data_IF_913925976571
#
_entry.id   IF_913925976571
#
_cell.length_a   1.000
_cell.length_b   1.000
_cell.length_c   1.000
_cell.angle_alpha   90.00
_cell.angle_beta   90.00
_cell.angle_gamma   90.00
#
_symmetry.space_group_name_H-M   'P 1'
#
loop_
_entity.id
_entity.type
_entity.pdbx_description
1 polymer ?
#
# COMPACT_ATOMS: atom_id res chain seq x y z
N UNK A 1 -37.77 3.99 22.22
CA UNK A 1 -38.12 4.95 21.16
C UNK A 1 -36.67 5.06 20.42
N UNK A 2 -36.13 4.40 19.34
CA UNK A 2 -35.07 4.46 18.30
C UNK A 2 -34.28 5.37 17.79
N UNK A 3 -32.91 5.92 18.58
CA UNK A 3 -31.93 6.62 17.96
C UNK A 3 -32.56 7.45 16.54
N UNK A 4 -32.12 8.98 16.19
CA UNK A 4 -31.45 9.00 14.81
C UNK A 4 -30.06 10.27 15.35
N UNK A 5 -29.36 9.25 14.90
CA UNK A 5 -27.85 10.18 14.65
C UNK A 5 -27.83 9.59 12.93
N UNK A 6 -29.02 10.96 12.30
CA UNK A 6 -28.29 10.97 10.90
C UNK A 6 -27.12 12.28 10.22
N UNK A 7 -26.03 11.85 10.45
CA UNK A 7 -25.10 12.53 9.15
C UNK A 7 -25.32 11.65 7.76
N UNK A 8 -25.67 12.30 6.80
CA UNK A 8 -25.94 11.99 5.57
C UNK A 8 -24.55 11.67 5.22
N UNK A 9 -24.60 10.40 5.00
CA UNK A 9 -23.33 9.55 3.62
C UNK A 9 -23.51 9.81 2.72
N UNK A 10 -22.62 10.69 1.92
CA UNK A 10 -22.51 10.95 1.06
C UNK A 10 -22.73 9.55 -0.45
N UNK A 11 -23.50 9.78 -0.49
CA UNK A 11 -23.81 8.57 -1.94
C UNK A 11 -22.69 8.10 -2.66
N UNK A 12 -21.80 9.00 -2.86
CA UNK A 12 -20.79 8.67 -3.92
C UNK A 12 -19.82 7.55 -3.16
N UNK A 13 -19.82 7.34 -2.01
CA UNK A 13 -18.60 6.27 -1.18
C UNK A 13 -19.16 5.61 0.26
N UNK A 14 -20.06 4.66 -0.18
CA UNK A 14 -20.67 3.72 0.81
C UNK A 14 -19.81 3.34 1.69
N UNK A 15 -18.49 2.97 1.47
CA UNK A 15 -17.28 2.56 1.90
C UNK A 15 -16.44 3.20 2.73
N UNK A 16 -16.49 4.56 2.30
CA UNK A 16 -15.65 5.52 3.41
C UNK A 16 -14.35 5.84 2.49
N UNK A 17 -13.95 5.34 1.86
CA UNK A 17 -12.75 5.55 0.93
C UNK A 17 -13.00 5.96 -0.12
N UNK A 18 -13.22 7.29 -0.38
CA UNK A 18 -12.84 8.29 -1.20
C UNK A 18 -11.73 8.71 -1.49
N UNK A 19 -10.61 8.35 -1.59
CA UNK A 19 -9.60 8.07 -1.86
C UNK A 19 -8.90 8.03 -3.30
N UNK A 20 -8.56 9.36 -4.32
CA UNK A 20 -8.01 9.55 -5.26
C UNK A 20 -6.64 8.63 -6.01
N UNK A 21 -5.85 7.44 -5.15
CA UNK A 21 -5.26 6.50 -6.00
C UNK A 21 -5.05 5.54 -5.21
N UNK A 22 -5.02 4.31 -5.69
CA UNK A 22 -4.53 3.36 -5.01
C UNK A 22 -3.38 3.21 -4.19
N UNK A 23 -3.51 2.93 -2.81
CA UNK A 23 -2.31 2.99 -1.96
C UNK A 23 -1.15 1.96 -2.09
N UNK A 24 0.04 2.44 -2.02
CA UNK A 24 1.49 1.83 -2.09
C UNK A 24 1.58 0.75 -1.95
N UNK A 25 0.91 -0.24 -1.21
CA UNK A 25 0.81 -1.48 -1.02
C UNK A 25 -0.30 -1.93 -0.62
N UNK A 26 -0.85 -3.25 -1.26
CA UNK A 26 -1.65 -3.82 -1.16
C UNK A 26 -1.27 -5.36 -0.69
N UNK A 27 -1.66 -5.78 0.78
CA UNK A 27 -1.45 -7.16 1.28
C UNK A 27 0.28 -7.02 1.20
N UNK A 28 0.69 -8.06 0.15
CA UNK A 28 2.25 -7.82 -0.12
C UNK A 28 2.72 -7.46 -1.34
N UNK A 29 2.01 -6.49 -2.36
CA UNK A 29 1.93 -6.20 -3.67
C UNK A 29 2.02 -4.89 -3.48
N UNK A 30 3.47 -4.46 -4.12
CA UNK A 30 3.47 -3.02 -4.37
C UNK A 30 2.57 -2.55 -5.86
N UNK A 31 1.78 -1.83 -5.46
CA UNK A 31 0.75 -1.22 -6.33
C UNK A 31 1.25 -0.43 -7.61
N UNK A 32 1.11 -0.49 -9.01
CA UNK A 32 1.93 -0.08 -10.06
C UNK A 32 3.32 -0.78 -10.68
N UNK A 33 3.53 -1.29 -9.79
CA UNK A 33 4.59 -2.13 -10.10
C UNK A 33 4.59 -3.77 -10.39
N UNK A 34 3.56 -3.85 -9.35
CA UNK A 34 3.07 -5.51 -9.60
C UNK A 34 3.86 -6.61 -8.86
N UNK A 35 4.94 -5.92 -8.17
CA UNK A 35 6.26 -6.83 -7.54
C UNK A 35 5.51 -7.07 -5.99
N UNK A 36 5.64 -8.29 -5.75
CA UNK A 36 6.01 -8.57 -4.77
C UNK A 36 6.45 -8.03 -3.51
N UNK A 37 6.35 -7.67 -2.13
CA UNK A 37 7.68 -7.16 -1.59
C UNK A 37 8.78 -7.97 -1.24
N UNK A 38 8.43 -9.53 -0.86
CA UNK A 38 9.89 -10.32 -1.32
C UNK A 38 10.43 -10.00 -2.54
N UNK A 39 9.95 -9.86 -3.79
CA UNK A 39 10.69 -10.82 -5.03
C UNK A 39 11.04 -8.63 -5.04
N UNK A 40 10.41 -7.82 -4.39
CA UNK A 40 11.35 -6.41 -4.49
C UNK A 40 12.76 -6.04 -3.70
N UNK A 41 12.80 -7.18 -2.64
CA UNK A 41 13.86 -7.25 -1.23
C UNK A 41 14.69 -7.60 -2.27
N UNK A 42 14.52 -8.91 -3.10
CA UNK A 42 15.76 -10.01 -3.48
C UNK A 42 16.23 -9.11 -4.81
N UNK A 43 15.32 -8.08 -5.25
CA UNK A 43 15.96 -7.56 -6.36
C UNK A 43 16.67 -6.30 -6.05
N UNK A 44 16.56 -5.51 -5.31
CA UNK A 44 17.33 -4.86 -4.48
C UNK A 44 18.48 -4.97 -3.64
N UNK A 45 18.37 -6.39 -3.01
CA UNK A 45 19.82 -7.48 -2.92
C UNK A 45 20.52 -7.21 -3.89
N UNK A 46 20.11 -7.64 -5.38
CA UNK A 46 20.99 -7.89 -6.34
C UNK A 46 21.50 -6.30 -7.20
N UNK A 47 21.28 -5.78 -6.25
CA UNK A 47 21.56 -3.97 -6.86
C UNK A 47 20.83 -3.75 -8.01
N UNK A 48 19.00 -4.26 -8.55
CA UNK A 48 18.48 -3.63 -9.52
C UNK A 48 17.87 -2.76 -9.10
N UNK A 49 17.91 -1.84 -10.56
CA UNK A 49 17.26 -0.41 -10.60
C UNK A 49 15.55 -0.95 -10.66
N UNK A 50 14.82 -0.08 -9.80
CA UNK A 50 13.16 -0.82 -9.70
C UNK A 50 13.17 0.43 -10.17
N UNK A 51 11.63 0.23 -10.55
CA UNK A 51 10.69 1.74 -10.76
C UNK A 51 9.82 1.84 -9.88
N UNK A 52 10.24 1.52 -8.85
CA UNK A 52 9.67 1.86 -7.50
C UNK A 52 9.25 3.27 -7.12
N UNK A 53 8.18 3.84 -6.99
CA UNK A 53 7.84 5.37 -6.26
C UNK A 53 8.97 5.37 -4.35
N UNK A 54 9.37 6.27 -3.95
CA UNK A 54 10.12 6.49 -3.09
C UNK A 54 9.72 6.16 -1.71
N UNK A 55 8.22 6.04 -1.68
CA UNK A 55 7.33 5.78 -1.04
C UNK A 55 7.67 4.35 -0.70
N UNK A 56 7.43 3.61 -1.90
CA UNK A 56 7.68 2.42 -1.91
C UNK A 56 9.19 1.69 -1.78
N UNK A 57 10.02 2.37 -2.20
CA UNK A 57 11.19 1.89 -1.99
C UNK A 57 11.87 1.69 -0.27
N UNK A 58 10.80 2.62 0.36
CA UNK A 58 11.19 2.57 1.59
C UNK A 58 10.49 1.77 2.57
N UNK A 59 9.36 1.48 2.14
CA UNK A 59 8.44 0.07 2.46
C UNK A 59 9.00 -1.19 2.02
N UNK A 60 9.92 -1.40 1.22
CA UNK A 60 11.25 -2.72 0.79
C UNK A 60 12.13 -3.01 1.92
N UNK A 61 12.83 -1.35 1.82
CA UNK A 61 14.24 -1.24 2.71
C UNK A 61 13.70 -1.68 4.20
N UNK A 62 12.36 -1.32 4.76
CA UNK A 62 12.43 -1.66 6.11
C UNK A 62 11.30 -3.20 5.66
N UNK A 63 11.24 -4.10 5.14
CA UNK A 63 10.66 -5.23 5.17
C UNK A 63 12.28 -6.24 4.75
N UNK A 64 13.36 -5.44 4.55
CA UNK A 64 14.70 -6.23 4.49
C UNK A 64 14.99 -6.17 5.51
N UNK A 65 15.00 -4.96 6.31
CA UNK A 65 15.70 -4.78 7.73
C UNK A 65 15.03 -6.01 8.33
N UNK A 66 13.43 -6.20 8.63
CA UNK A 66 12.84 -7.24 9.22
C UNK A 66 12.82 -8.60 9.05
N UNK A 67 13.30 -8.99 7.60
CA UNK A 67 13.95 -10.84 7.43
C UNK A 67 15.05 -10.64 7.87
N UNK A 68 16.14 -9.51 8.18
CA UNK A 68 17.93 -9.87 8.54
C UNK A 68 17.96 -9.87 9.57
N UNK A 69 16.60 -9.53 10.54
CA UNK A 69 16.97 -9.67 12.31
C UNK A 69 15.34 -10.59 12.90
#
# INVERSE_FOLDING_TARGET
MAQDHDHPADPSCPNGVCSSSAPPLIGSILTGSGLTLDRAVRLLEQGADLPLTEVQLRIVEERALRIAG
#
